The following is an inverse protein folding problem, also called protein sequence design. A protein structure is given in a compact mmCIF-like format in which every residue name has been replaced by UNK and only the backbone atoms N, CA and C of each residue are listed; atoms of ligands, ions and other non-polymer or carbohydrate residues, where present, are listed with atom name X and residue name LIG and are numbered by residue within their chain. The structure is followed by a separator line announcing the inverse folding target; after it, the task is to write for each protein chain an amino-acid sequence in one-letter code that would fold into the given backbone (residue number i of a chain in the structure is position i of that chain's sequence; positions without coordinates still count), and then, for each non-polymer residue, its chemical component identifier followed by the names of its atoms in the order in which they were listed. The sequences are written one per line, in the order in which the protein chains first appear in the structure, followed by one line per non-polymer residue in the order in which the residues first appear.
data_IF_416864470423
#
_entry.id   IF_416864470423
#
_cell.length_a   1.000
_cell.length_b   1.000
_cell.length_c   1.000
_cell.angle_alpha   90.00
_cell.angle_beta   90.00
_cell.angle_gamma   90.00
#
_symmetry.space_group_name_H-M   'P 1'
#
loop_
_entity.id
_entity.type
_entity.pdbx_description
1 polymer ?
#
# COMPACT_ATOMS: atom_id res chain seq x y z
N UNK A 1 -22.19 2.78 -12.31
CA UNK A 1 -22.22 1.81 -10.33
C UNK A 1 -21.23 2.41 -9.83
N UNK A 2 -20.39 3.71 -9.50
CA UNK A 2 -19.26 3.64 -8.86
C UNK A 2 -19.16 2.75 -7.42
N UNK A 3 -17.84 2.19 -7.68
CA UNK A 3 -17.65 1.55 -5.91
C UNK A 3 -17.15 2.62 -5.49
N UNK A 4 -17.32 2.31 -4.16
CA UNK A 4 -16.85 3.16 -3.04
C UNK A 4 -15.47 2.48 -2.26
N UNK A 5 -14.42 3.34 -2.33
CA UNK A 5 -12.80 3.30 -2.11
C UNK A 5 -13.25 1.95 -0.06
N UNK A 6 -14.03 2.11 0.09
CA UNK A 6 -14.62 0.83 1.43
C UNK A 6 -14.91 -0.78 0.59
N UNK A 7 -15.94 -0.64 -0.28
CA UNK A 7 -15.69 -1.63 -0.82
C UNK A 7 -14.75 -2.51 -1.67
N UNK A 8 -14.01 -1.72 -2.20
CA UNK A 8 -13.09 -2.00 -2.97
C UNK A 8 -12.16 -2.62 -2.28
N UNK A 9 -11.77 -2.18 -1.04
CA UNK A 9 -10.72 -2.32 0.44
C UNK A 9 -11.17 -3.80 0.76
N UNK A 10 -12.64 -4.09 1.00
CA UNK A 10 -13.02 -5.15 1.56
C UNK A 10 -12.78 -6.49 0.60
N UNK A 11 -13.19 -5.96 -0.69
CA UNK A 11 -13.23 -7.09 -1.86
C UNK A 11 -11.55 -7.62 -1.89
N UNK A 12 -10.66 -6.47 -1.43
CA UNK A 12 -9.55 -7.10 -1.50
C UNK A 12 -8.41 -7.80 -0.30
N UNK A 13 -9.20 -7.61 1.21
CA UNK A 13 -9.31 -8.13 2.13
C UNK A 13 -9.69 -10.10 2.06
N UNK A 14 -10.96 -9.74 1.17
CA UNK A 14 -11.83 -11.14 1.36
C UNK A 14 -11.10 -12.17 1.27
N UNK A 15 -9.57 -12.14 0.08
CA UNK A 15 -9.05 -13.46 0.84
C UNK A 15 -8.21 -13.86 1.71
N UNK A 16 -8.70 -13.29 2.65
CA UNK A 16 -8.07 -14.17 4.22
C UNK A 16 -6.55 -13.93 4.68
N UNK A 17 -6.22 -14.97 5.18
CA UNK A 17 -4.53 -14.94 5.17
C UNK A 17 -4.57 -14.91 6.89
N UNK A 18 -3.08 -14.92 7.02
CA UNK A 18 -2.29 -15.05 8.62
C UNK A 18 -3.55 -13.64 9.57
N UNK A 19 -3.49 -13.80 10.68
CA UNK A 19 -3.93 -13.50 11.86
C UNK A 19 -3.59 -12.10 12.00
N UNK A 20 -2.11 -11.48 11.66
CA UNK A 20 -1.57 -10.59 11.68
C UNK A 20 -1.81 -10.07 10.58
N UNK A 21 -2.02 -10.61 9.11
CA UNK A 21 -2.46 -9.65 8.26
C UNK A 21 -3.92 -9.30 8.18
N UNK A 22 -5.27 -10.33 8.81
CA UNK A 22 -6.24 -9.29 8.46
C UNK A 22 -6.29 -8.14 10.13
N UNK A 23 -5.71 -8.38 10.77
CA UNK A 23 -5.47 -7.03 11.77
C UNK A 23 -4.57 -5.93 11.26
N UNK A 24 -3.74 -6.00 10.53
CA UNK A 24 -2.85 -5.18 9.98
C UNK A 24 -3.97 -4.28 9.07
N UNK A 25 -4.50 -5.32 8.31
CA UNK A 25 -5.62 -4.92 7.19
C UNK A 25 -6.88 -3.86 7.57
N UNK A 26 -7.32 -4.15 8.56
CA UNK A 26 -8.49 -3.78 9.53
C UNK A 26 -8.23 -3.02 10.11
N UNK A 27 -6.53 -2.51 11.03
CA UNK A 27 -6.30 -1.52 11.38
C UNK A 27 -5.22 -0.25 10.30
N UNK A 28 -5.32 -0.51 8.92
CA UNK A 28 -5.15 0.43 8.24
C UNK A 28 -6.55 1.17 7.32
N UNK A 29 -7.13 0.48 7.49
CA UNK A 29 -9.05 0.39 7.32
C UNK A 29 -9.15 1.65 8.25
N UNK A 30 -9.25 1.56 9.33
CA UNK A 30 -9.17 2.40 10.55
C UNK A 30 -8.70 3.25 10.80
N UNK A 31 -7.39 3.67 10.59
CA UNK A 31 -6.53 4.83 10.29
C UNK A 31 -6.92 5.47 9.24
N UNK A 32 -7.13 5.13 7.90
CA UNK A 32 -7.37 5.50 6.90
C UNK A 32 -8.89 5.72 6.62
N UNK A 33 -9.86 5.71 7.13
CA UNK A 33 -11.06 6.17 6.88
C UNK A 33 -11.81 7.45 7.15
N UNK A 34 -11.26 8.19 8.15
CA UNK A 34 -11.47 9.85 7.78
C UNK A 34 -11.01 10.34 6.40
N UNK A 35 -10.30 9.83 6.10
CA UNK A 35 -9.71 10.30 4.93
C UNK A 35 -10.58 10.35 3.70
N UNK A 36 -11.54 9.07 3.47
CA UNK A 36 -11.81 8.46 2.22
C UNK A 36 -13.47 8.75 2.40
N UNK A 37 -13.80 8.58 3.33
CA UNK A 37 -15.63 8.77 3.91
C UNK A 37 -16.20 9.32 2.84
N UNK A 38 -16.86 8.96 2.63
CA UNK A 38 -17.84 9.85 1.09
C UNK A 38 -17.27 10.11 -0.30
N UNK A 39 -16.24 9.11 -0.72
CA UNK A 39 -14.94 9.43 -1.67
C UNK A 39 -15.26 7.73 -2.85
N UNK A 40 -15.60 8.03 -3.81
CA UNK A 40 -15.51 7.16 -4.62
C UNK A 40 -14.32 6.92 -5.22
N UNK A 41 -14.48 5.36 -6.00
CA UNK A 41 -13.14 5.05 -6.77
C UNK A 41 -13.11 5.75 -8.21
N UNK A 42 -12.74 7.02 -7.63
CA UNK A 42 -12.34 7.75 -8.85
C UNK A 42 -10.61 7.81 -9.20
N UNK A 43 -10.20 8.27 -10.00
CA UNK A 43 -8.33 8.68 -10.02
C UNK A 43 -7.84 8.86 -8.66
N UNK A 44 -8.77 9.88 -8.34
CA UNK A 44 -7.56 9.93 -6.78
C UNK A 44 -8.10 8.84 -5.33
N UNK A 45 -9.16 8.07 -5.81
CA UNK A 45 -9.89 7.18 -5.00
C UNK A 45 -9.15 5.85 -5.09
N UNK A 46 -8.69 5.57 -6.16
CA UNK A 46 -7.71 4.58 -6.51
C UNK A 46 -6.27 4.48 -5.50
N UNK A 47 -5.51 5.66 -5.84
CA UNK A 47 -4.76 5.94 -4.60
C UNK A 47 -5.01 6.20 -3.86
N UNK A 48 -5.81 6.47 -2.96
CA UNK A 48 -6.23 6.26 -1.83
C UNK A 48 -6.53 4.69 -1.02
N UNK A 49 -7.06 3.60 -2.28
CA UNK A 49 -7.31 2.51 -2.01
C UNK A 49 -5.76 2.19 -1.99
N UNK A 50 -4.83 1.97 -2.79
CA UNK A 50 -3.56 1.14 -2.94
C UNK A 50 -3.21 1.54 -1.87
N UNK A 51 -3.11 3.29 -1.56
CA UNK A 51 -2.35 3.53 -0.16
C UNK A 51 -2.95 3.15 0.95
N UNK A 52 -3.75 2.72 1.27
CA UNK A 52 -4.43 1.62 2.48
C UNK A 52 -3.76 0.46 2.11
N UNK A 53 -3.94 0.04 1.04
CA UNK A 53 -3.22 -2.00 1.19
C UNK A 53 -1.71 -1.61 1.41
N UNK A 54 -0.77 -0.58 0.82
CA UNK A 54 0.10 -0.40 1.52
C UNK A 54 0.65 -0.14 2.64
N UNK A 55 -0.26 0.40 3.11
CA UNK A 55 -0.20 0.39 4.22
C UNK A 55 -0.29 -0.54 5.43
N UNK A 56 -1.26 -1.43 4.85
CA UNK A 56 -1.82 -2.66 5.61
C UNK A 56 -0.60 -3.55 5.17
N UNK A 57 -0.09 -3.97 4.23
CA UNK A 57 1.13 -4.11 4.40
C UNK A 57 2.48 -3.97 5.13
N UNK A 58 2.51 -2.61 5.15
CA UNK A 58 3.61 -1.86 5.65
C UNK A 58 3.65 -2.54 7.34
N UNK A 59 2.14 -2.32 8.15
CA UNK A 59 1.58 -2.35 9.05
C UNK A 59 2.19 -4.26 9.01
N UNK A 60 1.78 -5.25 8.35
CA UNK A 60 2.09 -6.39 8.52
C UNK A 60 3.67 -6.87 8.53
N UNK A 61 4.25 -6.07 7.83
CA UNK A 61 5.60 -6.43 7.74
C UNK A 61 6.37 -6.19 9.43
N UNK A 62 5.68 -5.12 9.64
CA UNK A 62 6.67 -4.39 11.18
C UNK A 62 6.56 -5.58 11.87
N UNK A 63 4.92 -5.42 12.61
CA UNK A 63 4.08 -6.44 13.26
C UNK A 63 4.71 -8.20 13.35
N UNK A 64 4.82 -8.52 12.28
CA UNK A 64 5.29 -9.69 11.73
C UNK A 64 6.67 -10.02 11.94
N UNK A 65 7.43 -9.12 11.76
CA UNK A 65 8.97 -9.04 12.02
C UNK A 65 9.67 -9.09 12.82
N UNK A 66 9.04 -8.12 13.94
CA UNK A 66 9.34 -7.67 15.11
C UNK A 66 8.82 -7.99 16.21
N UNK A 67 7.61 -9.19 16.18
CA UNK A 67 7.00 -10.05 17.17
C UNK A 67 6.23 -8.89 17.78
N UNK A 68 5.56 -7.73 16.92
CA UNK A 68 5.04 -7.11 17.83
C UNK A 68 3.36 -7.15 17.57
N UNK A 69 2.52 -6.53 18.41
CA UNK A 69 1.14 -6.72 18.18
C UNK A 69 0.67 -5.10 17.01
N UNK A 70 -0.27 -5.50 16.07
CA UNK A 70 -0.66 -4.90 14.69
C UNK A 70 -0.90 -3.04 15.79
N UNK A 71 -0.95 -3.05 16.91
CA UNK A 71 -1.59 -1.62 17.56
C UNK A 71 -0.77 -0.94 18.25
N UNK A 72 0.83 -1.50 18.23
CA UNK A 72 2.07 -0.97 18.44
C UNK A 72 2.86 -0.26 17.17
N UNK A 73 2.29 -1.00 16.07
CA UNK A 73 3.04 -0.18 14.90
C UNK A 73 2.82 1.46 14.49
N UNK A 74 4.21 2.01 14.80
CA UNK A 74 4.02 3.46 14.59
C UNK A 74 4.16 4.04 13.10
N UNK A 75 3.39 5.61 13.24
CA UNK A 75 3.60 5.81 11.67
C UNK A 75 5.15 5.90 11.28
N UNK A 76 6.38 6.11 12.49
CA UNK A 76 7.38 6.66 12.16
C UNK A 76 7.88 4.78 11.46
N UNK A 77 7.70 3.74 12.10
CA UNK A 77 8.23 2.72 11.56
C UNK A 77 7.71 2.56 10.24
N UNK A 78 6.48 2.72 10.02
CA UNK A 78 5.84 2.91 8.15
C UNK A 78 7.10 4.37 7.76
N UNK A 79 7.08 4.68 7.95
CA UNK A 79 8.05 5.74 7.52
C UNK A 79 9.23 5.51 7.27
N UNK A 80 9.78 4.70 7.93
CA UNK A 80 11.56 4.35 7.81
C UNK A 80 11.62 3.11 6.69
N UNK A 81 10.29 1.91 6.77
CA UNK A 81 9.56 0.85 5.59
C UNK A 81 10.30 2.31 4.05
N UNK A 82 10.13 3.35 4.44
CA UNK A 82 10.23 3.94 2.58
C UNK A 82 11.15 5.29 2.96
N UNK A 83 12.39 4.98 4.17
CA UNK A 83 13.50 5.24 3.82
C UNK A 83 14.73 5.26 2.29
N UNK A 84 14.51 4.41 1.64
CA UNK A 84 15.16 4.54 0.81
C UNK A 84 14.62 5.13 -0.19
N UNK A 85 15.76 6.10 -0.87
CA UNK A 85 15.03 7.24 -2.16
C UNK A 85 14.43 6.83 -3.30
N UNK A 86 15.16 5.50 -3.66
CA UNK A 86 14.71 5.29 -4.68
C UNK A 86 13.49 4.25 -5.02
N UNK A 87 12.13 4.12 -5.56
CA UNK A 87 11.10 3.74 -5.85
C UNK A 87 11.19 2.10 -5.96
N UNK A 88 12.55 1.62 -6.54
CA UNK A 88 12.63 0.27 -6.62
C UNK A 88 13.65 -0.32 -5.58
N UNK A 89 14.40 0.60 -5.09
CA UNK A 89 14.85 -0.13 -3.76
C UNK A 89 13.63 -0.60 -2.56
N UNK A 90 12.67 0.45 -2.48
CA UNK A 90 12.00 0.38 -1.38
C UNK A 90 11.10 -1.00 -1.55
N UNK A 91 10.87 -1.05 -3.43
CA UNK A 91 9.71 -2.32 -3.60
C UNK A 91 10.81 -3.40 -3.18
N UNK A 92 11.82 -3.55 -3.56
CA UNK A 92 12.92 -4.94 -3.36
C UNK A 92 12.89 -5.23 -2.08
N UNK A 93 13.12 -4.05 -1.21
CA UNK A 93 13.48 -4.29 0.32
C UNK A 93 11.82 -4.97 1.35
N UNK A 94 11.10 -4.04 0.21
CA UNK A 94 9.58 -4.79 1.13
C UNK A 94 9.54 -6.45 0.54
N UNK A 95 9.92 -6.80 -0.81
CA UNK A 95 9.82 -8.43 -1.24
C UNK A 95 10.35 -9.19 -0.48
N UNK A 96 12.04 -8.57 -0.41
CA UNK A 96 12.74 -9.69 0.58
C UNK A 96 12.53 -9.94 2.01
N UNK A 97 11.69 -8.60 2.35
CA UNK A 97 11.39 -9.02 3.71
C UNK A 97 9.67 -9.51 3.65
N UNK A 98 9.23 -9.58 2.53
CA UNK A 98 7.83 -10.63 2.33
C UNK A 98 8.15 -12.09 2.28
N UNK A 99 9.15 -12.22 1.51
CA UNK A 99 9.84 -13.45 1.13
C UNK A 99 10.48 -14.18 2.60
N UNK A 100 11.26 -13.43 3.21
CA UNK A 100 11.80 -14.09 4.87
C UNK A 100 10.55 -14.76 5.67
N UNK A 101 9.04 -13.44 5.96
CA UNK A 101 7.96 -14.08 6.67
C UNK A 101 7.65 -15.05 5.02
N UNK A 102 8.64 -16.12 4.77
CA UNK A 102 7.63 -17.02 4.19
C UNK A 102 6.42 -17.09 2.75
N UNK A 103 6.28 -15.69 2.25
CA UNK A 103 5.89 -15.67 1.68
C UNK A 103 6.31 -15.89 0.04
N UNK A 104 5.25 -16.48 -1.07
CA UNK A 104 5.89 -16.83 -2.55
C UNK A 104 5.39 -15.90 -3.17
N UNK A 105 5.89 -14.37 -3.25
CA UNK A 105 5.82 -13.92 -4.21
C UNK A 105 4.44 -13.76 -5.69
N UNK A 106 5.17 -15.07 -6.20
CA UNK A 106 4.56 -15.34 -7.14
C UNK A 106 2.94 -16.33 -6.76
N UNK A 107 2.88 -16.86 -5.80
CA UNK A 107 1.60 -17.25 -5.35
C UNK A 107 0.44 -16.86 -5.52
N UNK A 108 -0.63 -17.11 -6.44
CA UNK A 108 -2.11 -16.75 -6.56
C UNK A 108 -3.06 -16.78 -5.48
N UNK A 109 -2.78 -18.07 -4.56
CA UNK A 109 -3.57 -18.50 -3.91
C UNK A 109 -2.70 -17.88 -2.37
N UNK A 110 -1.68 -17.00 -1.88
CA UNK A 110 -1.01 -16.39 -0.89
C UNK A 110 -1.77 -15.14 -1.00
N UNK A 111 -2.92 -14.85 0.01
CA UNK A 111 -3.69 -13.76 0.13
C UNK A 111 -2.56 -12.22 0.23
N UNK A 112 -1.43 -12.42 1.11
CA UNK A 112 -0.06 -11.78 1.09
C UNK A 112 0.03 -11.18 -0.17
N UNK A 113 0.67 -12.61 -0.99
CA UNK A 113 1.44 -12.08 -2.71
C UNK A 113 0.16 -11.53 -3.30
N UNK A 114 -0.94 -11.90 -3.41
CA UNK A 114 -1.73 -11.14 -4.29
C UNK A 114 -2.27 -9.56 -4.12
N UNK A 115 -2.26 -9.30 -2.75
CA UNK A 115 -1.98 -7.97 -2.49
C UNK A 115 -0.40 -7.12 -3.39
N UNK A 116 0.45 -7.97 -2.83
CA UNK A 116 1.81 -7.59 -3.34
C UNK A 116 2.01 -7.12 -4.49
N UNK A 117 1.93 -8.00 -5.87
CA UNK A 117 0.73 -8.01 -7.27
C UNK A 117 0.85 -7.11 -7.19
N UNK A 118 -0.18 -6.44 -6.89
CA UNK A 118 -1.14 -4.94 -7.62
C UNK A 118 -0.54 -4.40 -7.06
N UNK A 119 0.43 -3.81 -5.60
CA UNK A 119 1.05 -2.93 -4.95
C UNK A 119 2.55 -2.63 -5.85
N UNK A 120 3.27 -3.70 -6.08
CA UNK A 120 4.32 -3.82 -7.14
C UNK A 120 4.17 -3.39 -8.26
N UNK A 121 3.08 -3.21 -8.95
CA UNK A 121 3.10 -2.95 -10.53
C UNK A 121 3.19 -1.60 -11.01
N UNK A 122 4.32 -1.04 -11.56
CA UNK A 122 4.71 0.06 -12.09
C UNK A 122 4.21 0.49 -13.21
N UNK A 123 3.38 1.75 -13.03
CA UNK A 123 2.87 2.35 -14.13
C UNK A 123 3.66 3.08 -15.29
N UNK A 124 5.06 2.71 -15.26
CA UNK A 124 5.76 3.39 -16.08
C UNK A 124 5.32 4.08 -17.18
N UNK A 125 5.20 5.27 -17.79
CA UNK A 125 5.03 5.85 -19.07
C UNK A 125 5.95 4.91 -20.53
N UNK A 126 5.13 4.36 -21.49
CA UNK A 126 5.69 4.10 -22.72
C UNK A 126 6.79 4.52 -23.31
N UNK A 127 8.13 4.68 -23.97
CA UNK A 127 9.23 5.22 -23.98
C UNK A 127 9.10 6.33 -24.93
N UNK A 128 7.50 6.81 -25.89
CA UNK A 128 7.02 7.91 -26.36
C UNK A 128 7.01 9.24 -25.46
N UNK A 129 6.20 8.66 -24.02
CA UNK A 129 6.10 10.48 -23.47
C UNK A 129 7.25 10.05 -22.47
N UNK A 130 8.04 9.98 -22.34
CA UNK A 130 9.41 10.14 -21.43
C UNK A 130 10.10 11.58 -21.55
N UNK A 131 9.69 12.72 -22.29
CA UNK A 131 9.71 13.94 -22.51
C UNK A 131 9.05 14.74 -21.70
N UNK A 132 7.88 13.96 -21.17
CA UNK A 132 6.83 15.15 -19.98
C UNK A 132 7.21 15.29 -18.66
N UNK A 133 7.96 16.59 -18.31
CA UNK A 133 8.25 16.83 -17.10
C UNK A 133 7.79 16.16 -15.79
N UNK A 134 8.42 15.90 -15.25
CA UNK A 134 8.56 14.99 -13.79
C UNK A 134 7.77 16.17 -13.11
N UNK A 135 6.40 16.02 -13.23
CA UNK A 135 5.61 17.01 -11.71
C UNK A 135 4.50 17.46 -12.30
N UNK A 136 3.97 17.44 -13.72
CA UNK A 136 3.14 17.98 -14.44
C UNK A 136 1.86 16.89 -15.01
N UNK A 137 2.30 15.38 -15.41
CA UNK A 137 2.02 14.62 -15.96
C UNK A 137 0.66 14.19 -15.21
N UNK A 138 -0.33 13.87 -15.50
CA UNK A 138 -1.70 13.59 -15.28
C UNK A 138 -1.97 12.48 -15.26
N UNK A 139 -0.45 11.43 -15.36
CA UNK A 139 -0.07 10.24 -14.79
C UNK A 139 0.63 9.51 -13.92
N UNK A 140 -0.07 8.71 -13.24
CA UNK A 140 0.82 7.91 -12.05
C UNK A 140 2.24 7.12 -12.71
N UNK A 141 3.52 8.11 -11.91
CA UNK A 141 4.36 6.83 -12.78
C UNK A 141 5.21 6.54 -11.51
N UNK A 142 5.55 5.22 -11.62
CA UNK A 142 6.43 4.13 -10.61
C UNK A 142 5.59 2.93 -10.09
N UNK A 143 6.45 2.85 -9.33
CA UNK A 143 5.06 1.84 -8.32
C UNK A 143 4.38 2.42 -7.23
N UNK A 144 3.39 1.10 -7.75
CA UNK A 144 1.91 1.53 -6.84
C UNK A 144 2.29 1.48 -5.76
N UNK A 145 2.39 1.19 -4.88
CA UNK A 145 3.03 0.87 -3.46
C UNK A 145 3.58 2.53 -2.89
N UNK A 146 4.78 2.99 -3.80
CA UNK A 146 5.12 3.89 -2.97
C UNK A 146 4.62 5.34 -3.61
N UNK A 147 4.30 5.74 -4.53
CA UNK A 147 3.28 6.60 -4.90
C UNK A 147 2.02 6.93 -4.23
N UNK A 148 1.45 5.62 -3.86
CA UNK A 148 -0.14 5.68 -2.73
C UNK A 148 -0.02 5.92 -0.95
N UNK A 149 1.41 5.46 -0.88
CA UNK A 149 1.59 5.77 0.48
C UNK A 149 1.84 6.24 0.88
N UNK A 150 2.92 6.94 -0.20
CA UNK A 150 3.20 8.54 0.39
C UNK A 150 1.92 9.41 0.11
N UNK A 151 1.22 9.33 -0.98
CA UNK A 151 0.02 10.11 -1.29
C UNK A 151 -0.58 10.30 0.38
N UNK A 152 -0.78 8.81 0.69
CA UNK A 152 -1.65 8.71 1.84
C UNK A 152 -0.99 9.21 2.86
N UNK A 153 0.56 9.00 3.32
CA UNK A 153 1.34 9.83 4.16
C UNK A 153 1.35 11.30 4.46
N UNK A 154 1.44 11.56 3.33
CA UNK A 154 1.00 13.17 2.95
C UNK A 154 0.69 14.19 4.32
N UNK A 155 1.51 15.12 4.80
CA UNK A 155 0.92 16.01 5.64
C UNK A 155 -0.68 16.26 6.55
N UNK A 156 -1.45 16.62 4.70
CA UNK A 156 -2.24 16.99 4.73
C UNK A 156 -3.85 16.16 5.05
N UNK A 157 -3.17 14.59 5.43
CA UNK A 157 -4.23 13.76 5.83
C UNK A 157 -4.13 13.54 7.13
N UNK A 158 -2.98 13.86 8.03
CA UNK A 158 -3.17 14.20 9.39
C UNK A 158 -3.64 12.56 10.09
N UNK A 159 -2.84 11.44 9.67
CA UNK A 159 -3.29 10.46 9.82
C UNK A 159 -3.54 9.67 11.47
N UNK A 160 -4.06 9.13 12.31
CA UNK A 160 -4.22 8.71 13.79
C UNK A 160 -3.46 7.68 13.77
N UNK A 161 -2.30 7.22 13.94
CA UNK A 161 -1.64 6.01 13.88
C UNK A 161 -1.86 6.01 15.78
#
# INVERSE_FOLDING_TARGET
MTTLIIEQLRQWQAAGGPQTWCAAWDRAIAVTEPVWTGRDITWDGMQLAEGTAALATGIYLVAAQDGLAVGEVTSEQIEDLMAPQRPWDIVRMWEQRLQLLGHDLEDPTDPVSVCWQRLRHDDTPPPIVQNWDYGHSEFRWGPALVNSLRALLAPRWSLAF
#
